data_IF_175520559091
#
_entry.id   IF_175520559091
#
_cell.length_a   1.000
_cell.length_b   1.000
_cell.length_c   1.000
_cell.angle_alpha   90.00
_cell.angle_beta   90.00
_cell.angle_gamma   90.00
#
_symmetry.space_group_name_H-M   'P 1'
#
loop_
_entity.id
_entity.type
_entity.pdbx_description
1 polymer ?
#
# COMPACT_ATOMS: atom_id res chain seq x y z
N UNK A 1 17.37 -45.42 -5.76
CA UNK A 1 18.66 -45.52 -6.82
C UNK A 1 17.95 -44.42 -7.71
N UNK A 2 18.12 -42.92 -6.86
CA UNK A 2 19.92 -42.58 -7.41
C UNK A 2 20.36 -41.48 -6.61
N UNK A 3 21.62 -41.94 -6.36
CA UNK A 3 22.56 -40.65 -5.23
C UNK A 3 23.52 -39.96 -6.81
N UNK A 4 23.45 -39.05 -6.65
CA UNK A 4 25.08 -38.42 -7.28
C UNK A 4 25.16 -37.32 -6.68
N UNK A 5 26.15 -37.31 -6.03
CA UNK A 5 27.27 -36.30 -5.75
C UNK A 5 27.26 -34.67 -4.78
N UNK A 6 27.17 -35.02 -3.53
CA UNK A 6 27.12 -34.14 -2.72
C UNK A 6 28.97 -33.90 -2.53
N UNK A 7 29.98 -33.70 -3.34
CA UNK A 7 31.08 -33.41 -2.97
C UNK A 7 31.95 -32.77 -3.51
N UNK A 8 31.79 -32.34 -5.08
CA UNK A 8 32.45 -31.60 -6.11
C UNK A 8 32.41 -30.11 -5.90
N UNK A 9 31.38 -29.36 -5.60
CA UNK A 9 30.69 -28.31 -5.57
C UNK A 9 31.43 -26.93 -4.35
N UNK A 10 31.98 -28.14 -3.40
CA UNK A 10 32.77 -27.88 -1.96
C UNK A 10 33.68 -26.92 -2.37
N UNK A 11 34.14 -26.53 -3.21
CA UNK A 11 35.48 -26.18 -3.68
C UNK A 11 35.69 -25.23 -4.41
N UNK A 12 34.66 -24.66 -5.08
CA UNK A 12 34.95 -23.51 -5.70
C UNK A 12 34.08 -22.22 -5.62
N UNK A 13 33.17 -22.15 -5.07
CA UNK A 13 32.50 -20.75 -4.24
C UNK A 13 33.50 -20.57 -3.00
N UNK A 14 34.47 -20.87 -2.02
CA UNK A 14 34.88 -20.73 -1.19
C UNK A 14 35.97 -19.74 -1.86
N UNK A 15 36.14 -18.96 -2.74
CA UNK A 15 37.45 -18.21 -3.23
C UNK A 15 36.52 -16.48 -4.16
N UNK A 16 35.01 -16.45 -4.12
CA UNK A 16 34.77 -15.63 -4.84
C UNK A 16 34.46 -14.63 -3.41
N UNK A 17 34.73 -15.02 -2.03
CA UNK A 17 34.72 -14.26 -0.69
C UNK A 17 35.37 -12.71 -0.83
N UNK A 18 36.23 -12.26 -1.56
CA UNK A 18 37.11 -11.58 -1.13
C UNK A 18 37.30 -10.15 -2.12
N UNK A 19 36.66 -10.03 -3.26
CA UNK A 19 37.37 -8.77 -4.14
C UNK A 19 36.25 -8.29 -4.81
N UNK A 20 35.05 -8.13 -4.18
CA UNK A 20 34.35 -6.99 -4.31
C UNK A 20 33.67 -6.63 -3.93
N UNK A 21 34.82 -5.47 -2.93
CA UNK A 21 34.13 -4.48 -2.27
C UNK A 21 33.06 -4.05 -2.13
N UNK A 22 32.75 -3.68 -0.68
CA UNK A 22 32.48 -2.70 0.17
C UNK A 22 31.73 -1.31 -0.32
N UNK A 23 30.41 -1.77 -0.93
CA UNK A 23 28.79 -1.23 -0.91
C UNK A 23 28.16 -2.10 0.03
N UNK A 24 28.17 -2.11 1.34
CA UNK A 24 27.60 -2.87 1.90
C UNK A 24 27.16 -1.63 2.79
N UNK A 25 26.04 -0.51 2.02
CA UNK A 25 25.22 -0.05 3.09
C UNK A 25 25.12 -1.37 4.07
N UNK A 26 24.98 -0.98 4.79
CA UNK A 26 24.51 -1.67 6.19
C UNK A 26 23.26 -0.69 6.15
N UNK A 27 22.06 -1.10 5.51
CA UNK A 27 20.14 -0.98 5.74
C UNK A 27 19.94 -1.70 7.04
N UNK A 28 20.57 -0.41 7.87
CA UNK A 28 19.95 -0.63 9.74
C UNK A 28 18.11 -0.87 9.53
N UNK A 29 18.48 -2.47 9.99
CA UNK A 29 17.23 -3.00 10.77
C UNK A 29 16.23 -3.19 9.55
N UNK A 30 15.43 -4.17 9.31
CA UNK A 30 14.87 -5.44 9.22
C UNK A 30 13.59 -4.83 10.03
N UNK A 31 12.98 -3.47 9.69
CA UNK A 31 11.33 -3.30 10.22
C UNK A 31 10.39 -3.57 9.42
N UNK A 32 10.41 -4.73 9.39
CA UNK A 32 8.74 -5.32 9.55
C UNK A 32 7.68 -4.27 9.42
N UNK A 33 6.89 -3.56 8.53
CA UNK A 33 5.89 -2.38 8.65
C UNK A 33 4.77 -2.74 9.98
N UNK A 34 5.00 -1.78 10.81
CA UNK A 34 3.84 -1.91 11.78
C UNK A 34 2.66 -2.54 11.59
N UNK A 35 2.27 -2.09 10.52
CA UNK A 35 0.96 -2.87 10.07
C UNK A 35 1.14 -4.51 8.85
N UNK A 36 0.36 -5.14 8.75
CA UNK A 36 0.32 -6.23 7.90
C UNK A 36 -1.03 -5.81 7.38
N UNK A 37 -0.97 -5.06 6.33
CA UNK A 37 -1.76 -4.76 5.01
C UNK A 37 -2.54 -6.01 4.68
N UNK A 38 -2.08 -7.32 3.90
CA UNK A 38 -2.87 -7.73 3.41
C UNK A 38 -3.45 -8.62 4.44
N UNK A 39 -3.03 -9.70 6.04
CA UNK A 39 -3.88 -9.75 6.51
C UNK A 39 -4.78 -8.56 7.23
N UNK A 40 -4.92 -7.78 7.11
CA UNK A 40 -5.75 -6.22 7.80
C UNK A 40 -6.81 -6.37 6.69
N UNK A 41 -6.61 -6.67 5.09
CA UNK A 41 -7.39 -6.76 3.79
C UNK A 41 -8.52 -7.76 4.20
N UNK A 42 -7.75 -8.76 4.53
CA UNK A 42 -8.10 -10.04 4.73
C UNK A 42 -9.55 -10.40 5.52
N UNK A 43 -8.74 -10.19 6.47
CA UNK A 43 -10.07 -9.92 8.09
C UNK A 43 -11.33 -9.60 7.14
N UNK A 44 -10.64 -8.23 6.89
CA UNK A 44 -11.88 -6.65 7.08
C UNK A 44 -12.59 -7.79 5.11
N UNK A 45 -12.13 -8.39 4.64
CA UNK A 45 -12.87 -8.67 3.51
C UNK A 45 -13.86 -9.97 3.94
N UNK A 46 -13.82 -10.70 4.54
CA UNK A 46 -13.96 -11.85 5.82
C UNK A 46 -15.38 -11.33 6.45
N UNK A 47 -15.53 -9.94 6.63
CA UNK A 47 -16.35 -9.59 7.75
C UNK A 47 -17.39 -9.10 6.63
N UNK A 48 -17.49 -8.98 5.38
CA UNK A 48 -17.95 -7.90 4.26
C UNK A 48 -18.30 -9.00 2.98
N UNK A 49 -18.15 -10.16 3.62
CA UNK A 49 -18.41 -11.37 2.44
C UNK A 49 -18.03 -11.13 1.08
N UNK A 50 -16.76 -10.44 0.89
CA UNK A 50 -16.15 -9.70 -0.30
C UNK A 50 -15.07 -10.96 -1.05
N UNK A 51 -15.42 -11.25 -2.28
CA UNK A 51 -14.58 -12.13 -2.96
C UNK A 51 -13.05 -12.07 -3.16
N UNK A 52 -12.17 -12.24 -3.35
CA UNK A 52 -11.44 -12.62 -4.20
C UNK A 52 -11.53 -11.53 -5.78
N UNK A 53 -12.56 -12.04 -6.30
CA UNK A 53 -13.00 -11.35 -7.34
C UNK A 53 -12.90 -9.96 -7.43
N UNK A 54 -14.15 -9.89 -6.16
CA UNK A 54 -14.65 -8.37 -6.10
C UNK A 54 -13.28 -7.25 -5.86
N UNK A 55 -12.35 -7.91 -4.49
CA UNK A 55 -11.36 -7.29 -4.80
C UNK A 55 -10.13 -6.80 -5.46
N UNK A 56 -10.04 -8.31 -6.12
CA UNK A 56 -9.07 -8.14 -7.67
C UNK A 56 -9.33 -6.70 -8.24
N UNK A 57 -11.50 -6.88 -8.93
CA UNK A 57 -11.77 -6.07 -9.74
C UNK A 57 -11.37 -4.63 -9.72
N UNK A 58 -11.62 -4.13 -8.37
CA UNK A 58 -11.47 -3.22 -7.39
C UNK A 58 -10.26 -2.69 -7.51
N UNK A 59 -9.40 -3.24 -7.42
CA UNK A 59 -7.98 -2.54 -7.84
C UNK A 59 -7.63 -2.98 -9.22
N UNK A 60 -7.83 -3.80 -9.91
CA UNK A 60 -7.45 -3.90 -10.95
C UNK A 60 -8.26 -2.41 -12.11
N UNK A 61 -9.23 -2.23 -11.64
CA UNK A 61 -10.14 -1.31 -12.48
C UNK A 61 -9.83 0.40 -11.58
N UNK A 62 -9.21 0.27 -10.62
CA UNK A 62 -9.42 1.76 -10.01
C UNK A 62 -10.26 1.78 -9.17
N UNK A 63 -11.44 1.32 -8.82
CA UNK A 63 -12.73 1.63 -8.83
C UNK A 63 -13.17 0.63 -6.90
N UNK A 64 -13.03 1.99 -6.05
CA UNK A 64 -13.77 1.66 -4.40
C UNK A 64 -15.32 1.32 -4.32
N UNK A 65 -16.07 1.62 -5.82
CA UNK A 65 -17.26 1.25 -5.64
C UNK A 65 -17.82 0.03 -5.65
N UNK A 66 -16.37 -0.72 -6.23
CA UNK A 66 -17.01 -2.48 -6.51
C UNK A 66 -17.23 -3.06 -5.02
N UNK A 67 -16.31 -2.63 -3.92
CA UNK A 67 -16.61 -3.12 -2.74
C UNK A 67 -17.45 -2.00 -1.72
N UNK A 68 -17.79 -3.16 -0.56
CA UNK A 68 -18.65 -2.38 0.34
C UNK A 68 -18.05 -0.64 1.08
N UNK A 69 -19.07 -0.01 1.29
CA UNK A 69 -18.24 0.89 1.91
C UNK A 69 -17.47 1.19 2.90
N UNK A 70 -18.31 0.03 4.02
CA UNK A 70 -17.66 0.04 5.10
C UNK A 70 -16.38 -1.07 5.27
N UNK A 71 -16.08 -2.09 4.09
CA UNK A 71 -15.37 -2.28 3.89
C UNK A 71 -13.60 -1.04 3.95
N UNK A 72 -14.35 -0.32 3.38
CA UNK A 72 -12.71 0.50 3.37
C UNK A 72 -12.77 0.72 4.62
N UNK A 73 -13.41 1.42 5.67
CA UNK A 73 -13.29 1.87 7.02
C UNK A 73 -12.78 1.08 7.88
N UNK A 74 -13.57 -0.21 7.39
CA UNK A 74 -12.53 -1.48 8.29
C UNK A 74 -11.12 -1.41 8.06
N UNK A 75 -10.51 -1.41 6.99
CA UNK A 75 -8.92 -1.61 6.86
C UNK A 75 -7.99 -0.12 7.45
N UNK A 76 -8.94 1.22 7.19
CA UNK A 76 -8.78 2.60 7.14
C UNK A 76 -8.90 2.44 8.72
N UNK A 77 -9.57 2.36 9.61
CA UNK A 77 -9.74 2.45 11.11
C UNK A 77 -8.53 1.13 11.67
N UNK A 78 -8.14 0.17 10.76
CA UNK A 78 -7.14 -0.44 11.96
C UNK A 78 -5.50 -0.39 11.56
N UNK A 79 -5.45 0.99 9.94
CA UNK A 79 -4.07 1.18 9.85
C UNK A 79 -4.23 2.97 10.34
N UNK A 80 -5.28 3.30 11.34
CA UNK A 80 -5.27 4.53 11.78
C UNK A 80 -5.29 6.03 10.71
N UNK A 81 -5.79 5.18 9.57
CA UNK A 81 -6.15 6.17 8.41
C UNK A 81 -6.91 7.30 8.45
N UNK A 82 -7.74 6.27 9.48
CA UNK A 82 -9.30 7.58 10.01
C UNK A 82 -9.08 7.67 11.74
N UNK A 83 -9.17 8.91 11.98
CA UNK A 83 -9.65 9.10 13.88
C UNK A 83 -10.70 8.64 13.83
N UNK A 84 -10.74 8.46 15.53
CA UNK A 84 -11.83 8.39 16.14
C UNK A 84 -13.17 8.77 15.51
N UNK A 85 -13.02 9.66 15.01
CA UNK A 85 -14.75 9.98 14.63
C UNK A 85 -14.68 9.39 13.04
N UNK A 86 -13.76 8.70 12.50
CA UNK A 86 -14.30 8.52 11.34
C UNK A 86 -13.91 9.29 10.04
N UNK A 87 -13.30 10.17 10.37
CA UNK A 87 -12.81 11.65 9.71
C UNK A 87 -11.14 10.76 9.26
N UNK A 88 -10.74 11.30 8.25
CA UNK A 88 -9.33 11.14 7.41
C UNK A 88 -8.21 12.03 8.01
N UNK A 89 -7.38 11.31 8.82
CA UNK A 89 -6.02 11.51 9.42
C UNK A 89 -4.99 11.97 8.57
N UNK A 90 -4.90 13.18 7.93
CA UNK A 90 -3.92 13.13 6.98
C UNK A 90 -2.32 12.96 7.58
N UNK A 91 -2.39 13.49 8.80
CA UNK A 91 -0.71 12.72 9.35
C UNK A 91 -0.41 11.84 9.67
N UNK A 92 -1.52 11.16 10.35
CA UNK A 92 -1.71 9.95 10.85
C UNK A 92 -0.93 9.04 9.21
N UNK A 93 -1.63 9.16 8.09
CA UNK A 93 -1.75 8.37 6.91
C UNK A 93 -0.10 8.92 6.22
N UNK A 94 0.50 9.99 6.37
CA UNK A 94 1.14 10.39 5.50
C UNK A 94 2.69 9.95 6.54
N UNK A 95 2.49 9.40 7.97
CA UNK A 95 3.63 8.96 8.79
C UNK A 95 3.20 7.22 8.23
N UNK A 96 2.72 6.41 8.01
CA UNK A 96 2.40 5.69 7.40
C UNK A 96 2.77 5.33 6.23
N UNK A 97 2.66 5.79 5.20
CA UNK A 97 2.92 5.98 4.02
C UNK A 97 4.55 5.77 3.72
N UNK A 98 5.33 6.66 4.46
CA UNK A 98 6.61 6.74 4.85
C UNK A 98 7.14 5.43 5.39
N UNK A 99 6.48 5.18 6.24
CA UNK A 99 6.92 3.53 6.96
C UNK A 99 6.74 2.21 5.51
N UNK A 100 5.65 2.57 4.38
CA UNK A 100 5.58 1.75 3.48
C UNK A 100 6.20 1.60 2.72
N UNK A 101 6.25 3.41 2.48
CA UNK A 101 7.02 3.36 1.21
C UNK A 101 8.92 4.13 1.69
N UNK A 102 9.37 3.46 2.77
CA UNK A 102 10.11 3.34 3.43
C UNK A 102 11.76 3.07 1.98
N UNK A 103 12.44 3.71 1.83
CA UNK A 103 13.38 3.73 0.95
C UNK A 103 12.95 3.26 -0.67
N UNK A 104 11.82 3.89 -0.64
CA UNK A 104 11.27 4.66 -2.44
C UNK A 104 11.47 6.18 -2.19
N UNK A 105 12.05 6.92 -2.47
CA UNK A 105 11.82 8.43 -2.12
C UNK A 105 10.38 8.69 -3.47
N UNK A 106 10.91 8.31 -4.59
CA UNK A 106 10.08 8.53 -5.75
C UNK A 106 8.86 8.08 -5.70
N UNK A 107 8.59 7.16 -5.10
CA UNK A 107 7.16 6.58 -4.83
C UNK A 107 6.25 6.78 -3.64
N UNK A 108 7.27 7.37 -2.85
CA UNK A 108 7.07 8.00 -1.44
C UNK A 108 6.37 9.51 -1.84
N UNK A 109 7.01 10.26 -2.56
CA UNK A 109 6.53 11.80 -3.12
C UNK A 109 5.07 11.96 -4.05
N UNK A 110 5.47 10.70 -4.94
CA UNK A 110 3.59 10.17 -5.18
C UNK A 110 2.72 10.15 -4.64
N UNK A 111 3.14 9.56 -3.45
CA UNK A 111 1.64 8.71 -2.77
C UNK A 111 1.08 10.49 -1.67
N UNK A 112 2.53 10.94 -1.56
CA UNK A 112 2.40 12.05 -0.91
C UNK A 112 1.46 13.00 -1.22
N UNK A 113 1.74 13.09 -2.68
CA UNK A 113 0.66 14.22 -3.40
C UNK A 113 -0.94 13.42 -3.59
N UNK A 114 -0.91 12.40 -3.96
CA UNK A 114 -2.27 11.74 -3.65
C UNK A 114 -2.53 11.74 -2.74
N UNK A 115 -2.28 11.77 -1.28
CA UNK A 115 -2.62 11.80 -0.45
C UNK A 115 -3.50 13.28 -0.11
N UNK A 116 -2.15 14.09 0.03
CA UNK A 116 -2.81 15.52 0.13
C UNK A 116 -4.28 16.31 -0.53
N UNK A 117 -4.70 15.47 -1.71
CA UNK A 117 -5.23 15.84 -3.05
C UNK A 117 -6.45 14.75 -2.47
N UNK A 118 -6.99 13.92 -0.90
CA UNK A 118 -7.90 13.66 -0.91
C UNK A 118 -7.99 13.60 0.24
N UNK A 119 -7.28 15.23 1.13
CA UNK A 119 -7.48 15.87 2.55
C UNK A 119 -9.45 16.47 2.20
N UNK A 120 -9.58 16.68 1.23
CA UNK A 120 -11.28 17.59 0.76
C UNK A 120 -12.49 16.59 1.57
N UNK A 121 -12.14 14.68 1.81
CA UNK A 121 -13.23 13.87 1.96
C UNK A 121 -13.94 14.13 2.68
N UNK A 122 -13.33 14.84 3.99
CA UNK A 122 -14.03 15.51 4.89
C UNK A 122 -14.93 16.59 5.46
N UNK A 123 -14.68 17.14 4.18
CA UNK A 123 -16.05 18.17 3.58
C UNK A 123 -17.23 17.88 3.32
N UNK A 124 -17.24 16.26 2.69
CA UNK A 124 -18.12 15.81 1.44
C UNK A 124 -19.23 15.49 2.43
N UNK A 125 -20.49 15.61 1.95
CA UNK A 125 -21.81 15.32 3.17
C UNK A 125 -21.88 14.28 2.87
N UNK A 126 -22.00 13.51 3.71
CA UNK A 126 -22.31 12.01 4.19
C UNK A 126 -23.75 11.59 4.72
N UNK A 127 -24.63 10.17 4.37
CA UNK A 127 -25.79 9.84 5.01
C UNK A 127 -25.39 9.19 5.72
N UNK A 128 -24.70 8.65 6.28
CA UNK A 128 -24.18 7.53 7.08
C UNK A 128 -23.35 8.20 8.61
N UNK A 129 -23.23 9.57 8.21
CA UNK A 129 -22.83 10.12 9.72
C UNK A 129 -21.68 9.74 9.76
N UNK A 130 -21.33 9.56 11.38
CA UNK A 130 -20.37 9.21 12.29
C UNK A 130 -20.12 7.01 12.13
N UNK A 131 -21.05 6.50 11.05
CA UNK A 131 -20.77 5.49 10.76
C UNK A 131 -19.49 5.71 9.87
N UNK A 132 -19.36 6.60 9.00
CA UNK A 132 -18.19 7.01 8.38
C UNK A 132 -17.59 5.96 7.61
N UNK A 133 -18.67 4.68 6.93
CA UNK A 133 -17.96 4.04 5.86
C UNK A 133 -18.14 4.77 4.74
N UNK A 134 -18.97 5.69 4.12
CA UNK A 134 -19.44 6.70 2.65
C UNK A 134 -18.18 6.99 2.73
N UNK A 135 -17.62 8.34 3.81
CA UNK A 135 -16.59 9.16 3.45
C UNK A 135 -15.18 7.99 3.53
N UNK A 136 -14.98 6.54 3.80
CA UNK A 136 -13.85 5.80 3.61
C UNK A 136 -14.16 5.69 2.32
N UNK A 137 -15.36 5.15 1.90
CA UNK A 137 -15.44 4.64 0.36
C UNK A 137 -14.89 6.00 -0.56
N UNK A 138 -15.66 7.08 -0.27
CA UNK A 138 -14.98 8.65 -0.88
C UNK A 138 -13.04 8.74 -1.43
N UNK A 139 -12.91 8.19 -0.03
CA UNK A 139 -11.32 8.60 0.74
C UNK A 139 -10.94 7.39 -0.17
N UNK A 140 -11.09 6.30 -0.28
CA UNK A 140 -10.65 5.32 -1.32
C UNK A 140 -10.87 5.45 -2.89
N UNK A 141 -11.84 5.65 -3.22
CA UNK A 141 -11.92 6.62 -4.57
C UNK A 141 -10.93 7.46 -4.59
N UNK A 142 -11.03 8.66 -4.27
CA UNK A 142 -9.89 9.90 -4.62
C UNK A 142 -8.54 9.34 -4.50
N UNK A 143 -7.99 8.23 -3.31
CA UNK A 143 -6.84 7.82 -3.85
C UNK A 143 -6.25 6.87 -5.08
N UNK A 144 -7.64 6.16 -5.13
CA UNK A 144 -7.16 5.02 -6.55
C UNK A 144 -7.43 6.12 -8.22
N UNK A 145 -8.29 7.11 -8.06
CA UNK A 145 -8.58 7.67 -9.07
C UNK A 145 -6.84 8.84 -9.17
N UNK A 146 -6.78 8.93 -8.17
CA UNK A 146 -5.30 9.88 -8.31
C UNK A 146 -4.21 8.79 -8.18
N UNK A 147 -4.09 7.79 -8.13
CA UNK A 147 -2.92 6.50 -8.06
C UNK A 147 -3.27 6.40 -9.86
N UNK A 148 -4.38 5.63 -10.41
CA UNK A 148 -4.60 5.64 -11.52
C UNK A 148 -4.13 6.55 -12.63
N UNK A 149 -4.17 7.97 -12.00
CA UNK A 149 -3.91 9.12 -13.08
C UNK A 149 -2.05 9.33 -12.72
N UNK A 150 -1.43 8.72 -11.44
CA UNK A 150 -0.25 9.03 -11.57
C UNK A 150 1.01 8.20 -12.22
N UNK A 151 -0.18 6.23 -11.62
CA UNK A 151 0.79 5.13 -12.10
C UNK A 151 0.46 4.80 -13.41
N UNK A 152 -0.66 5.23 -14.26
CA UNK A 152 -0.85 4.70 -15.44
C UNK A 152 -0.24 5.96 -16.55
N UNK A 153 -0.44 6.97 -16.39
CA UNK A 153 0.59 7.72 -16.89
C UNK A 153 1.90 7.47 -17.38
N UNK A 154 2.02 6.76 -18.98
CA UNK A 154 3.69 6.57 -19.42
C UNK A 154 4.05 8.12 -19.15
N UNK A 155 5.14 8.12 -18.58
CA UNK A 155 6.01 9.49 -17.97
C UNK A 155 6.14 10.31 -19.60
N UNK A 156 5.64 10.89 -20.09
CA UNK A 156 5.42 11.72 -21.18
C UNK A 156 6.74 12.70 -21.47
N UNK A 157 7.30 12.56 -22.25
CA UNK A 157 7.76 13.07 -23.16
C UNK A 157 7.29 14.36 -24.20
N UNK A 158 6.74 15.52 -24.30
CA UNK A 158 6.29 16.32 -24.46
C UNK A 158 7.58 17.63 -24.34
N UNK A 159 8.73 17.35 -25.00
CA UNK A 159 9.91 17.68 -25.32
C UNK A 159 10.00 18.11 -27.01
N UNK A 160 9.13 18.87 -27.29
CA UNK A 160 9.52 19.99 -28.41
C UNK A 160 9.46 18.94 -30.05
#
# INVERSE_FOLDING_TARGET
MFRCNMVKVTYIILFVVAVSLSSVQADDKNSKPEFNLDTIAFECAQKFDISKEQFSKAIMTFDASVLAPCFWKCCFMKVRVLNSEGQYDFDTTLNLAKDIFKNKDKQYEMVEEILKKCVSVNDESVSDGNAGCERSSLLASCMLENAKKTFTIPSRPTVI
#
